data_IF_971203959599
#
_entry.id   IF_971203959599
#
_cell.length_a   1.000
_cell.length_b   1.000
_cell.length_c   1.000
_cell.angle_alpha   90.00
_cell.angle_beta   90.00
_cell.angle_gamma   90.00
#
_symmetry.space_group_name_H-M   'P 1'
#
loop_
_entity.id
_entity.type
_entity.pdbx_description
1 polymer ?
#
# COMPACT_ATOMS: atom_id res chain seq x y z
N UNK A 1 11.74 -42.05 5.52
CA UNK A 1 11.79 -40.53 5.95
C UNK A 1 11.44 -39.35 5.36
N UNK A 2 10.26 -38.81 4.96
CA UNK A 2 9.66 -37.89 3.87
C UNK A 2 10.29 -36.44 4.04
N UNK A 3 11.34 -36.07 3.99
CA UNK A 3 11.98 -34.46 3.88
C UNK A 3 10.72 -33.57 3.65
N UNK A 4 9.73 -33.57 4.34
CA UNK A 4 8.87 -31.80 3.40
C UNK A 4 10.22 -30.65 3.76
N UNK A 5 10.38 -30.14 2.47
CA UNK A 5 11.05 -28.98 2.10
C UNK A 5 9.88 -28.20 2.15
N UNK A 6 10.13 -27.34 3.65
CA UNK A 6 9.23 -25.99 3.75
C UNK A 6 10.10 -25.31 2.65
N UNK A 7 9.96 -25.02 1.72
CA UNK A 7 10.06 -23.51 1.01
C UNK A 7 10.20 -23.06 2.19
N UNK A 8 10.48 -22.15 2.47
CA UNK A 8 9.98 -20.73 3.02
C UNK A 8 10.23 -20.13 1.56
N UNK A 9 8.81 -19.50 1.12
CA UNK A 9 8.26 -18.58 0.02
C UNK A 9 9.65 -17.23 0.63
N UNK A 10 10.55 -16.95 -0.13
CA UNK A 10 11.04 -15.41 0.25
C UNK A 10 9.88 -14.26 -0.26
N UNK A 11 10.18 -13.23 0.37
CA UNK A 11 9.51 -12.03 0.32
C UNK A 11 9.39 -11.16 -0.62
N UNK A 12 8.94 -10.86 -1.72
CA UNK A 12 8.95 -10.31 -2.81
C UNK A 12 8.26 -8.47 -2.92
N UNK A 13 8.51 -7.69 -3.34
CA UNK A 13 8.92 -6.20 -3.23
C UNK A 13 8.51 -5.71 -4.76
N UNK A 14 7.13 -5.01 -4.78
CA UNK A 14 6.89 -4.69 -6.46
C UNK A 14 6.09 -3.75 -6.16
N UNK A 15 5.61 -3.00 -7.67
CA UNK A 15 4.91 -1.54 -7.38
C UNK A 15 3.63 -2.48 -7.37
N UNK A 16 2.41 -1.44 -7.02
CA UNK A 16 0.71 -1.78 -6.78
C UNK A 16 0.53 -1.97 -8.41
N UNK A 17 -0.18 -2.93 -8.91
CA UNK A 17 -0.74 -3.08 -10.16
C UNK A 17 -2.28 -3.06 -9.70
N UNK A 18 -3.31 -2.73 -10.84
CA UNK A 18 -4.88 -2.75 -10.52
C UNK A 18 -5.37 -4.01 -9.67
N UNK A 19 -4.84 -5.04 -10.76
CA UNK A 19 -5.16 -6.68 -10.14
C UNK A 19 -4.83 -6.34 -8.43
N UNK A 20 -3.94 -6.00 -7.87
CA UNK A 20 -3.72 -5.60 -6.57
C UNK A 20 -4.96 -4.97 -5.67
N UNK A 21 -5.27 -4.48 -6.57
CA UNK A 21 -6.27 -3.83 -5.68
C UNK A 21 -7.04 -4.31 -4.74
N UNK A 22 -7.82 -5.42 -4.84
CA UNK A 22 -8.94 -6.22 -3.81
C UNK A 22 -7.90 -6.29 -2.56
N UNK A 23 -6.85 -6.80 -3.13
CA UNK A 23 -6.00 -7.88 -1.74
C UNK A 23 -5.22 -6.13 -0.34
N UNK A 24 -5.03 -5.52 -1.65
CA UNK A 24 -4.89 -3.85 -0.77
C UNK A 24 -6.12 -3.70 0.31
N UNK A 25 -7.04 -3.65 -0.41
CA UNK A 25 -8.54 -3.16 0.41
C UNK A 25 -8.85 -3.94 1.24
N UNK A 26 -8.93 -4.96 1.41
CA UNK A 26 -8.73 -6.15 1.91
C UNK A 26 -7.94 -5.95 3.69
N UNK A 27 -6.69 -5.80 3.39
CA UNK A 27 -5.90 -5.48 3.99
C UNK A 27 -5.93 -4.26 4.92
N UNK A 28 -6.53 -3.48 3.55
CA UNK A 28 -6.92 -1.88 4.62
C UNK A 28 -8.17 -2.00 5.64
N UNK A 29 -8.69 -3.06 5.09
CA UNK A 29 -10.11 -2.34 5.68
C UNK A 29 -9.97 -3.91 6.71
N UNK A 30 -9.21 -4.67 6.95
CA UNK A 30 -9.08 -5.76 7.93
C UNK A 30 -8.69 -5.09 9.33
N UNK A 31 -8.21 -3.94 9.76
CA UNK A 31 -7.75 -3.37 10.65
C UNK A 31 -8.50 -1.95 10.84
N UNK A 32 -9.48 -2.30 9.90
CA UNK A 32 -11.15 -1.26 10.72
C UNK A 32 -12.34 -2.00 11.02
N UNK A 33 -12.91 -2.02 11.91
CA UNK A 33 -13.99 -2.85 12.88
C UNK A 33 -14.94 -2.18 11.79
N UNK A 34 -15.26 -1.26 11.19
CA UNK A 34 -16.41 -0.38 10.75
C UNK A 34 -17.02 0.12 9.49
N UNK A 35 -15.73 0.71 8.60
CA UNK A 35 -15.85 1.55 7.15
C UNK A 35 -16.13 0.78 6.24
N UNK A 36 -17.39 0.84 5.73
CA UNK A 36 -18.35 0.52 4.73
C UNK A 36 -17.50 1.67 3.44
N UNK A 37 -16.91 2.11 3.49
CA UNK A 37 -16.18 3.16 2.32
C UNK A 37 -15.15 3.09 2.94
N UNK A 38 -14.35 3.54 1.94
CA UNK A 38 -13.12 3.94 1.85
C UNK A 38 -12.98 5.67 1.82
N UNK A 39 -11.79 6.20 3.15
CA UNK A 39 -12.05 7.96 2.50
C UNK A 39 -10.81 7.85 1.74
N UNK A 40 -10.13 9.32 1.74
CA UNK A 40 -8.73 10.03 1.93
C UNK A 40 -7.73 9.20 2.22
N UNK A 41 -7.60 8.97 3.60
CA UNK A 41 -6.66 7.70 4.61
C UNK A 41 -6.61 7.10 4.02
N UNK A 42 -6.80 6.09 3.02
CA UNK A 42 -6.34 5.30 2.22
C UNK A 42 -4.93 5.53 1.41
N UNK A 43 -5.05 6.57 1.29
CA UNK A 43 -4.01 7.49 0.53
C UNK A 43 -4.04 6.24 -0.88
N UNK A 44 -2.86 6.53 -1.45
CA UNK A 44 -2.40 5.68 -2.54
C UNK A 44 -1.49 5.06 -2.73
N UNK A 45 -1.74 3.59 -3.09
CA UNK A 45 -0.72 2.23 -2.57
C UNK A 45 0.21 2.54 -3.91
N UNK A 46 1.39 2.44 -3.23
CA UNK A 46 2.83 2.29 -4.23
C UNK A 46 3.31 1.02 -4.60
N UNK A 47 3.52 0.37 -3.25
CA UNK A 47 4.47 -0.73 -3.75
C UNK A 47 3.85 -2.16 -2.53
N UNK A 48 3.91 -3.17 -2.85
CA UNK A 48 3.23 -4.23 -2.21
C UNK A 48 4.33 -5.15 -1.90
N UNK A 49 4.24 -6.10 -1.00
CA UNK A 49 5.14 -6.81 -0.54
C UNK A 49 4.30 -8.23 -0.37
N UNK A 50 4.95 -9.69 -1.17
CA UNK A 50 4.25 -10.65 -1.08
C UNK A 50 4.60 -12.00 -0.93
N UNK A 51 4.44 -13.07 -0.12
CA UNK A 51 4.59 -14.17 -0.02
C UNK A 51 4.25 -14.62 -0.71
N UNK A 52 4.89 -15.10 -2.19
CA UNK A 52 4.27 -16.11 -2.99
C UNK A 52 3.11 -15.78 -3.35
N UNK A 53 1.74 -16.36 -3.27
CA UNK A 53 0.59 -15.67 -4.31
C UNK A 53 -0.08 -14.39 -3.11
N UNK A 54 0.33 -14.64 -2.29
CA UNK A 54 -0.45 -13.65 -0.29
C UNK A 54 0.11 -12.60 -0.77
N UNK A 55 -0.56 -11.18 -0.95
CA UNK A 55 0.14 -9.79 -0.41
C UNK A 55 -0.16 -9.69 0.94
N UNK A 56 1.05 -9.32 1.53
CA UNK A 56 1.17 -9.36 3.14
C UNK A 56 1.37 -8.20 3.49
N UNK A 57 1.59 -7.01 2.74
CA UNK A 57 1.52 -5.50 2.93
C UNK A 57 1.76 -4.68 1.94
N UNK A 58 1.49 -3.65 2.22
CA UNK A 58 1.66 -2.36 1.04
C UNK A 58 2.14 -1.16 1.79
N UNK A 59 2.54 -0.46 0.77
CA UNK A 59 3.46 1.03 1.26
C UNK A 59 2.27 1.64 0.43
N UNK A 60 2.20 2.97 1.37
CA UNK A 60 1.10 4.19 0.37
C UNK A 60 1.77 5.41 1.10
N UNK A 61 0.97 6.53 -0.08
CA UNK A 61 1.45 7.85 0.03
C UNK A 61 0.01 8.59 1.02
N UNK A 62 0.33 9.30 1.78
CA UNK A 62 -0.88 9.92 2.36
C UNK A 62 -1.14 11.04 2.08
N UNK A 63 -1.72 12.22 2.48
CA UNK A 63 -1.68 13.49 2.97
C UNK A 63 -2.03 14.05 4.10
N UNK A 64 -1.39 14.00 5.35
CA UNK A 64 -1.16 14.53 6.29
C UNK A 64 -2.22 15.82 6.67
N UNK A 65 -2.71 16.29 8.00
CA UNK A 65 -3.78 17.50 8.10
C UNK A 65 -2.58 18.98 8.23
N UNK A 66 -1.35 18.36 8.21
CA UNK A 66 -0.88 19.54 7.82
C UNK A 66 -0.45 19.82 6.02
N UNK A 67 -1.33 18.97 5.52
CA UNK A 67 -0.89 19.03 3.70
C UNK A 67 0.11 18.43 3.49
N UNK A 68 1.21 17.91 3.98
CA UNK A 68 2.00 17.66 3.45
C UNK A 68 1.84 15.90 3.24
N UNK A 69 2.94 15.38 2.72
CA UNK A 69 3.22 14.16 1.83
C UNK A 69 3.59 12.98 2.98
N UNK A 70 2.63 11.63 3.61
CA UNK A 70 3.20 11.06 4.27
C UNK A 70 3.82 9.75 3.29
N UNK A 71 4.52 9.08 4.21
CA UNK A 71 4.42 7.86 3.59
C UNK A 71 4.79 6.46 4.69
N UNK A 72 3.40 5.41 4.60
CA UNK A 72 3.28 5.02 5.38
C UNK A 72 3.45 3.60 4.74
N UNK A 73 3.35 2.56 5.64
CA UNK A 73 2.76 1.27 5.30
C UNK A 73 2.06 0.42 6.47
N UNK A 74 1.30 -0.72 5.73
CA UNK A 74 0.46 -1.36 6.39
C UNK A 74 0.87 -3.20 6.25
N UNK A 75 0.80 -3.45 6.70
CA UNK A 75 1.57 -5.41 6.80
C UNK A 75 0.46 -6.22 7.83
N UNK A 76 0.16 -7.31 7.91
CA UNK A 76 -0.20 -8.55 8.58
C UNK A 76 0.85 -8.35 9.66
N UNK A 77 0.07 -8.65 10.97
CA UNK A 77 1.13 -8.77 11.65
C UNK A 77 1.94 -9.45 11.65
N UNK A 78 2.25 -10.39 11.54
CA UNK A 78 3.57 -11.82 11.20
C UNK A 78 4.68 -10.72 10.45
N UNK A 79 4.26 -10.14 9.46
CA UNK A 79 4.74 -8.92 8.70
C UNK A 79 6.08 -8.10 9.00
N UNK A 80 4.74 -7.31 10.23
CA UNK A 80 5.43 -6.29 10.98
C UNK A 80 6.88 -6.80 11.52
N UNK A 81 6.37 -8.03 12.08
CA UNK A 81 7.58 -8.35 12.82
C UNK A 81 9.01 -8.46 12.26
N UNK A 82 9.11 -8.93 10.64
CA UNK A 82 10.03 -9.07 9.78
C UNK A 82 10.59 -7.51 9.46
N UNK A 83 9.80 -6.65 9.74
CA UNK A 83 10.77 -5.27 9.47
C UNK A 83 10.13 -4.60 8.17
N UNK A 84 9.31 -5.59 7.38
CA UNK A 84 9.24 -5.39 6.29
C UNK A 84 8.06 -3.80 5.90
N UNK A 85 7.94 -3.21 6.84
CA UNK A 85 6.98 -2.08 6.61
C UNK A 85 8.44 -0.65 6.03
N UNK A 86 9.44 -0.34 6.78
CA UNK A 86 10.50 0.46 6.19
C UNK A 86 11.08 0.23 4.89
N UNK A 87 11.03 -1.18 3.95
CA UNK A 87 11.31 -1.08 2.77
C UNK A 87 9.89 -0.97 1.68
N UNK A 88 8.85 -1.01 2.59
CA UNK A 88 7.35 -0.78 1.34
C UNK A 88 7.15 0.48 1.25
N UNK A 89 7.82 1.38 2.36
CA UNK A 89 8.00 2.50 2.56
C UNK A 89 8.94 3.84 1.48
N UNK A 90 10.25 2.99 1.69
CA UNK A 90 11.24 3.52 0.56
C UNK A 90 10.93 3.19 -0.44
N UNK A 91 10.34 1.92 -1.19
CA UNK A 91 9.75 1.68 -2.26
C UNK A 91 8.82 2.77 -2.76
N UNK A 92 7.71 2.96 -2.32
CA UNK A 92 6.40 3.59 -2.13
C UNK A 92 7.17 4.58 -2.26
N UNK A 93 8.20 5.69 -1.84
CA UNK A 93 8.41 6.65 -1.53
C UNK A 93 9.69 6.82 -3.33
N UNK A 94 10.36 6.06 -4.12
CA UNK A 94 10.96 5.50 -5.22
C UNK A 94 9.89 5.61 -6.14
N UNK A 95 8.42 4.75 -6.17
CA UNK A 95 7.37 4.79 -7.05
C UNK A 95 6.75 6.15 -6.72
N UNK A 96 6.66 7.48 -6.01
CA UNK A 96 5.74 8.13 -5.89
C UNK A 96 7.21 9.66 -6.45
N UNK A 97 8.38 9.16 -6.41
CA UNK A 97 8.43 10.32 -7.18
C UNK A 97 8.85 9.89 -8.74
N UNK A 98 8.95 8.78 -8.99
CA UNK A 98 8.93 8.20 -10.52
C UNK A 98 7.32 8.74 -11.26
N UNK A 99 6.78 8.51 -10.44
CA UNK A 99 5.08 8.99 -11.15
C UNK A 99 4.52 10.23 -11.32
N UNK A 100 5.21 10.76 -10.24
CA UNK A 100 4.18 12.59 -9.77
C UNK A 100 5.48 14.00 -9.94
N UNK A 101 7.04 13.40 -10.47
CA UNK A 101 7.65 14.49 -10.64
C UNK A 101 7.74 15.70 -9.52
N UNK A 102 9.02 15.38 -8.87
CA UNK A 102 9.24 16.42 -7.80
C UNK A 102 8.08 17.11 -6.83
N UNK A 103 7.75 16.51 -6.36
CA UNK A 103 6.62 16.75 -5.24
C UNK A 103 6.84 17.89 -4.44
N UNK A 104 7.67 19.14 -4.74
CA UNK A 104 8.28 20.13 -3.82
C UNK A 104 7.45 20.95 -3.96
N UNK A 105 6.01 21.27 -2.96
CA UNK A 105 5.56 22.69 -2.98
C UNK A 105 3.92 22.31 -3.23
N UNK A 106 3.45 21.48 -4.75
CA UNK A 106 2.00 21.47 -5.07
C UNK A 106 1.63 19.67 -4.79
N UNK A 107 0.76 19.27 -4.09
CA UNK A 107 0.51 18.14 -3.88
C UNK A 107 -1.19 18.26 -4.25
N UNK A 108 -1.49 19.02 -4.78
CA UNK A 108 -2.72 18.84 -5.65
C UNK A 108 -2.76 17.65 -6.41
N UNK A 109 -2.23 17.19 -7.30
CA UNK A 109 -1.83 15.98 -8.42
C UNK A 109 -2.33 14.90 -7.16
N UNK A 110 -1.57 14.78 -6.58
CA UNK A 110 -1.36 13.38 -5.32
C UNK A 110 -2.48 13.57 -4.42
N UNK A 111 -3.42 14.66 -4.37
CA UNK A 111 -5.12 15.09 -3.03
C UNK A 111 -5.59 14.30 -4.49
N UNK A 112 -5.53 14.73 -5.15
CA UNK A 112 -6.85 14.37 -6.78
C UNK A 112 -6.33 12.97 -7.02
N UNK A 113 -5.02 12.21 -7.55
CA UNK A 113 -5.01 11.20 -7.78
C UNK A 113 -6.01 9.90 -6.55
N UNK A 114 -5.54 10.45 -5.01
CA UNK A 114 -6.37 9.97 -3.91
C UNK A 114 -7.62 10.05 -3.93
N UNK A 115 -8.01 10.99 -4.66
CA UNK A 115 -9.61 11.33 -4.41
C UNK A 115 -10.22 10.20 -5.78
N UNK A 116 -9.83 10.01 -6.72
CA UNK A 116 -10.31 9.66 -7.77
C UNK A 116 -10.07 8.11 -7.67
N UNK A 117 -8.98 7.83 -7.19
CA UNK A 117 -8.62 6.30 -6.71
C UNK A 117 -10.06 6.18 -5.71
N UNK A 118 -10.17 6.56 -4.10
CA UNK A 118 -10.98 6.47 -3.56
C UNK A 118 -12.58 6.27 -4.15
N UNK A 119 -12.93 7.22 -4.63
CA UNK A 119 -14.05 7.36 -4.93
C UNK A 119 -14.52 6.29 -6.63
N UNK A 120 -13.37 5.47 -7.01
CA UNK A 120 -13.66 4.78 -7.84
C UNK A 120 -13.88 3.33 -7.67
N UNK A 121 -12.57 3.25 -5.91
CA UNK A 121 -13.57 1.74 -5.16
C UNK A 121 -14.40 1.89 -4.62
N UNK A 122 -14.90 2.79 -4.57
CA UNK A 122 -16.07 3.03 -3.61
C UNK A 122 -17.37 2.72 -4.40
N UNK A 123 -17.30 2.94 -6.04
CA UNK A 123 -18.47 3.08 -6.77
C UNK A 123 -18.48 2.67 -8.22
N UNK A 124 -17.48 1.87 -8.06
CA UNK A 124 -17.24 1.27 -9.64
C UNK A 124 -16.19 -0.56 -8.90
N UNK A 125 -16.22 -0.85 -8.04
CA UNK A 125 -15.59 -1.99 -7.53
C UNK A 125 -16.18 -2.77 -6.44
#
# INVERSE_FOLDING_TARGET
MNRQDHKTKDIEFRKVYLSDLNAVVTLYQSSQITATKLTTDFGLPLSIASQGNEIIGFGFASINKLGEVTLNSRCIKLADDLGIGNTLEEQAKKTLHSTFEDIRGDHTKLKHSIQKLVDWLNNCY
#
